data_IF_089543225669
#
_entry.id   IF_089543225669
#
_cell.length_a   1.000
_cell.length_b   1.000
_cell.length_c   1.000
_cell.angle_alpha   90.00
_cell.angle_beta   90.00
_cell.angle_gamma   90.00
#
_symmetry.space_group_name_H-M   'P 1'
#
loop_
_entity.id
_entity.type
_entity.pdbx_description
1 polymer ?
#
# COMPACT_ATOMS: atom_id res chain seq x y z
N UNK A 1 -0.36 -14.02 -30.01
CA UNK A 1 0.36 -12.81 -29.98
C UNK A 1 0.85 -12.98 -31.25
N UNK A 2 -0.14 -14.09 -32.26
CA UNK A 2 0.49 -13.80 -33.93
C UNK A 2 -0.20 -12.36 -34.59
N UNK A 3 -1.75 -11.67 -34.21
CA UNK A 3 -2.13 -10.84 -34.61
C UNK A 3 -0.54 -9.38 -34.69
N UNK A 4 -0.12 -9.07 -36.07
CA UNK A 4 0.93 -8.57 -35.98
C UNK A 4 0.24 -7.01 -35.21
N UNK A 5 -0.48 -6.20 -35.46
CA UNK A 5 -0.41 -5.06 -35.12
C UNK A 5 -0.75 -5.21 -33.50
N UNK A 6 -1.78 -5.85 -32.87
CA UNK A 6 -1.46 -6.51 -31.71
C UNK A 6 0.11 -6.37 -30.89
N UNK A 7 1.04 -7.23 -31.36
CA UNK A 7 2.06 -7.55 -31.23
C UNK A 7 3.21 -6.23 -31.06
N UNK A 8 3.55 -5.76 -32.29
CA UNK A 8 3.57 -3.94 -32.53
C UNK A 8 3.30 -3.03 -31.70
N UNK A 9 2.06 -3.08 -31.22
CA UNK A 9 1.90 -2.37 -30.11
C UNK A 9 2.74 -2.81 -28.62
N UNK A 10 2.44 -3.94 -28.46
CA UNK A 10 3.08 -4.31 -27.30
C UNK A 10 4.51 -4.61 -26.96
N UNK A 11 5.09 -4.43 -28.39
CA UNK A 11 6.81 -4.29 -28.06
C UNK A 11 7.10 -2.74 -28.30
N UNK A 12 6.12 -2.30 -29.02
CA UNK A 12 6.42 -0.63 -28.75
C UNK A 12 6.23 -0.09 -26.93
N UNK A 13 5.07 -0.81 -26.34
CA UNK A 13 5.25 -0.35 -25.21
C UNK A 13 5.71 -0.93 -24.03
N UNK A 14 6.25 -1.95 -24.50
CA UNK A 14 7.34 -2.67 -23.45
C UNK A 14 9.05 -1.19 -23.64
N UNK A 15 9.44 -1.51 -25.40
CA UNK A 15 10.25 -0.65 -25.23
C UNK A 15 10.28 1.28 -25.10
N UNK A 16 9.05 1.59 -25.12
CA UNK A 16 8.75 2.72 -23.97
C UNK A 16 9.29 2.52 -22.77
N UNK A 17 8.58 1.62 -21.95
CA UNK A 17 9.48 1.45 -21.00
C UNK A 17 10.55 1.11 -19.98
N UNK A 18 11.66 1.30 -21.22
CA UNK A 18 13.05 1.18 -20.91
C UNK A 18 13.70 -0.66 -20.32
N UNK A 19 12.46 -1.81 -20.48
CA UNK A 19 12.75 -2.79 -20.15
C UNK A 19 13.81 -3.71 -21.00
N UNK A 20 14.43 -4.31 -19.87
CA UNK A 20 15.80 -5.08 -20.11
C UNK A 20 15.07 -6.64 -20.60
N UNK A 21 14.39 -7.30 -19.48
CA UNK A 21 13.61 -8.11 -20.00
C UNK A 21 12.16 -8.47 -19.69
N UNK A 22 11.74 -9.43 -20.44
CA UNK A 22 9.97 -9.30 -21.06
C UNK A 22 9.57 -10.68 -21.40
N UNK A 23 9.02 -11.22 -20.16
CA UNK A 23 8.93 -12.60 -19.97
C UNK A 23 7.08 -12.97 -20.64
N UNK A 24 7.25 -13.40 -21.84
CA UNK A 24 5.52 -13.40 -22.37
C UNK A 24 4.72 -14.77 -22.55
N UNK A 25 3.68 -15.19 -21.95
CA UNK A 25 2.72 -16.18 -22.01
C UNK A 25 2.29 -16.35 -23.39
N UNK A 26 1.43 -17.62 -23.48
CA UNK A 26 0.47 -17.69 -24.19
C UNK A 26 0.58 -17.53 -25.67
N UNK A 27 2.08 -16.73 -26.03
CA UNK A 27 1.91 -16.46 -27.51
C UNK A 27 1.43 -17.10 -28.91
N UNK A 28 1.74 -18.66 -28.40
CA UNK A 28 0.92 -19.54 -29.76
C UNK A 28 2.20 -19.11 -30.83
N UNK A 29 3.59 -18.82 -30.13
CA UNK A 29 4.65 -18.73 -31.14
C UNK A 29 4.84 -20.01 -32.16
N UNK A 30 5.22 -20.19 -33.19
CA UNK A 30 5.63 -21.39 -34.33
C UNK A 30 7.39 -20.89 -34.69
N UNK A 31 8.18 -22.04 -35.43
CA UNK A 31 9.72 -21.98 -35.60
C UNK A 31 9.77 -20.88 -36.50
N UNK A 32 8.63 -21.01 -37.50
CA UNK A 32 8.33 -19.32 -38.86
C UNK A 32 8.22 -18.06 -37.89
N UNK A 33 7.72 -18.23 -36.82
CA UNK A 33 7.87 -16.42 -36.00
C UNK A 33 8.77 -16.04 -35.59
N UNK A 34 9.66 -16.91 -35.38
CA UNK A 34 10.70 -16.53 -34.47
C UNK A 34 12.10 -15.64 -35.13
N UNK A 35 12.01 -15.50 -35.69
CA UNK A 35 13.03 -14.44 -36.88
C UNK A 35 12.17 -13.48 -36.93
N UNK A 36 11.05 -13.08 -37.41
CA UNK A 36 10.46 -11.98 -37.67
C UNK A 36 10.37 -11.26 -36.25
N UNK A 37 9.78 -12.12 -34.98
CA UNK A 37 9.24 -11.62 -33.61
C UNK A 37 10.61 -10.84 -33.15
N UNK A 38 12.30 -11.79 -33.51
CA UNK A 38 12.90 -10.85 -33.17
C UNK A 38 14.10 -10.20 -33.60
N UNK A 39 13.42 -10.34 -34.89
CA UNK A 39 14.14 -8.49 -35.72
C UNK A 39 13.18 -7.62 -35.34
N UNK A 40 11.58 -7.75 -35.18
CA UNK A 40 10.87 -6.60 -34.78
C UNK A 40 11.12 -6.42 -33.49
N UNK A 41 11.51 -6.85 -32.23
CA UNK A 41 12.29 -6.67 -31.22
C UNK A 41 12.99 -6.23 -30.96
N UNK A 42 13.74 -6.37 -31.90
CA UNK A 42 15.58 -5.75 -32.20
C UNK A 42 16.29 -6.61 -31.15
N UNK A 43 16.36 -7.37 -30.37
CA UNK A 43 16.74 -7.75 -29.34
C UNK A 43 17.18 -9.07 -29.22
N UNK A 44 17.76 -10.30 -28.52
CA UNK A 44 17.60 -11.69 -28.15
C UNK A 44 16.15 -11.84 -27.85
N UNK A 45 15.86 -12.74 -28.47
CA UNK A 45 14.36 -13.83 -28.40
C UNK A 45 14.92 -15.52 -27.95
N UNK A 46 14.44 -16.19 -27.29
CA UNK A 46 14.55 -16.76 -26.87
C UNK A 46 12.56 -17.95 -26.69
N UNK A 47 12.38 -18.22 -27.16
CA UNK A 47 11.09 -19.14 -27.42
C UNK A 47 11.32 -20.54 -26.85
N UNK A 48 10.17 -21.21 -26.73
CA UNK A 48 10.20 -22.57 -26.47
C UNK A 48 8.61 -22.79 -27.20
N UNK A 49 8.49 -23.32 -28.14
CA UNK A 49 7.63 -23.44 -29.62
C UNK A 49 6.45 -24.56 -28.97
N UNK A 50 6.42 -24.93 -27.57
CA UNK A 50 5.27 -25.56 -27.43
C UNK A 50 5.71 -26.92 -27.60
N UNK A 51 4.85 -27.71 -27.06
CA UNK A 51 3.67 -29.05 -27.73
C UNK A 51 2.08 -29.03 -28.17
N UNK A 52 1.53 -29.96 -28.59
CA UNK A 52 0.43 -29.81 -28.77
C UNK A 52 -0.55 -29.38 -27.66
N UNK A 53 -0.05 -29.10 -26.67
CA UNK A 53 -0.67 -29.06 -25.37
C UNK A 53 -0.07 -27.43 -24.87
N UNK A 54 0.64 -26.55 -25.25
CA UNK A 54 1.51 -25.50 -24.48
C UNK A 54 1.27 -24.37 -25.78
N UNK A 55 0.39 -23.29 -25.47
CA UNK A 55 0.57 -22.12 -25.94
C UNK A 55 1.95 -20.99 -25.91
N UNK A 56 2.92 -22.08 -25.80
CA UNK A 56 4.51 -21.25 -25.94
C UNK A 56 4.77 -20.09 -25.08
N UNK A 57 5.91 -20.13 -24.90
CA UNK A 57 6.51 -19.58 -23.76
C UNK A 57 7.57 -18.70 -24.30
N UNK A 58 7.72 -17.18 -23.97
CA UNK A 58 8.71 -16.29 -25.01
C UNK A 58 9.57 -15.63 -23.84
N UNK A 59 10.68 -15.53 -23.58
CA UNK A 59 11.77 -14.49 -23.38
C UNK A 59 12.51 -13.33 -23.89
N UNK A 60 12.14 -12.11 -24.24
CA UNK A 60 12.80 -11.02 -24.84
C UNK A 60 13.71 -10.41 -24.05
N UNK A 61 15.06 -10.37 -24.68
CA UNK A 61 15.80 -9.97 -24.16
C UNK A 61 16.29 -8.25 -24.93
N UNK A 62 16.82 -7.52 -24.25
CA UNK A 62 17.30 -6.12 -24.90
C UNK A 62 18.58 -6.75 -25.20
N UNK A 63 18.96 -5.49 -26.47
CA UNK A 63 20.48 -5.88 -26.59
C UNK A 63 21.37 -5.65 -26.45
N UNK A 64 21.08 -4.70 -24.73
CA UNK A 64 22.37 -4.49 -23.88
C UNK A 64 22.65 -5.95 -23.26
N UNK A 65 21.35 -6.80 -23.06
CA UNK A 65 21.88 -8.07 -22.47
C UNK A 65 22.18 -9.66 -23.24
N UNK A 66 21.61 -8.91 -24.18
CA UNK A 66 21.91 -9.89 -25.91
C UNK A 66 23.28 -11.24 -25.43
N UNK A 67 23.84 -10.53 -25.51
CA UNK A 67 25.27 -11.24 -25.38
C UNK A 67 25.87 -11.63 -23.94
N UNK A 68 25.12 -11.61 -23.09
CA UNK A 68 25.14 -11.91 -21.98
C UNK A 68 24.09 -12.97 -21.20
N UNK A 69 23.86 -13.74 -22.44
CA UNK A 69 22.89 -14.77 -22.26
C UNK A 69 23.26 -16.03 -22.33
N UNK A 70 23.79 -16.77 -21.29
CA UNK A 70 24.67 -17.94 -21.36
C UNK A 70 23.94 -19.51 -21.90
N UNK A 71 23.41 -19.70 -21.42
CA UNK A 71 22.47 -21.04 -21.09
C UNK A 71 21.09 -21.06 -21.24
N UNK A 72 20.14 -21.77 -22.39
CA UNK A 72 18.95 -21.66 -22.37
C UNK A 72 18.38 -22.94 -22.22
N UNK A 73 17.65 -23.17 -21.07
CA UNK A 73 17.20 -24.93 -20.86
C UNK A 73 15.58 -24.14 -20.69
N UNK A 74 14.96 -25.55 -21.20
CA UNK A 74 13.61 -25.62 -20.54
C UNK A 74 13.05 -27.08 -20.46
N UNK A 75 11.65 -27.09 -20.09
CA UNK A 75 11.60 -28.50 -19.17
C UNK A 75 10.95 -29.53 -20.30
N UNK A 76 10.34 -30.40 -20.14
CA UNK A 76 10.05 -31.44 -21.50
C UNK A 76 9.03 -31.20 -22.03
N UNK A 77 7.89 -30.55 -21.21
CA UNK A 77 6.52 -30.27 -21.25
C UNK A 77 6.26 -29.06 -22.04
N UNK A 78 6.80 -27.80 -22.13
CA UNK A 78 7.47 -26.64 -22.86
C UNK A 78 6.45 -25.78 -21.83
N UNK A 79 6.56 -26.01 -20.77
CA UNK A 79 5.86 -24.88 -19.82
C UNK A 79 7.11 -23.95 -19.32
N UNK A 80 8.48 -24.70 -18.85
CA UNK A 80 9.12 -23.66 -18.21
C UNK A 80 10.50 -23.72 -19.56
N UNK A 81 10.94 -22.21 -19.38
CA UNK A 81 11.91 -21.82 -20.21
C UNK A 81 12.72 -20.79 -19.59
N UNK A 82 14.22 -21.42 -18.97
CA UNK A 82 14.83 -20.31 -18.20
C UNK A 82 15.90 -19.69 -19.22
N UNK A 83 16.73 -18.73 -19.12
CA UNK A 83 18.12 -18.18 -19.58
C UNK A 83 19.13 -18.14 -17.97
N UNK A 84 20.19 -18.40 -18.78
CA UNK A 84 21.34 -18.14 -17.44
C UNK A 84 21.91 -16.63 -18.36
N UNK A 85 22.05 -15.67 -17.07
CA UNK A 85 22.85 -14.30 -17.87
C UNK A 85 24.27 -14.56 -16.98
N UNK A 86 24.99 -14.31 -17.84
CA UNK A 86 26.07 -14.15 -17.02
C UNK A 86 26.52 -12.38 -16.60
N UNK A 87 26.81 -11.68 -15.67
CA UNK A 87 27.06 -10.72 -15.66
C UNK A 87 28.54 -10.16 -14.88
N UNK A 88 29.12 -8.89 -15.18
CA UNK A 88 30.16 -9.32 -14.33
C UNK A 88 30.09 -8.63 -12.70
N UNK A 89 28.90 -8.74 -12.30
CA UNK A 89 28.24 -8.47 -10.73
C UNK A 89 27.72 -9.81 -10.11
N UNK A 90 27.53 -11.12 -11.36
CA UNK A 90 27.57 -12.46 -10.56
C UNK A 90 26.61 -12.67 -11.72
N UNK A 91 26.00 -13.98 -12.18
CA UNK A 91 25.21 -14.85 -12.88
C UNK A 91 23.61 -15.24 -12.17
N UNK A 92 22.90 -15.12 -12.91
CA UNK A 92 21.51 -14.81 -12.75
C UNK A 92 20.59 -15.48 -13.72
N UNK A 93 19.62 -16.53 -12.98
CA UNK A 93 18.65 -17.34 -13.56
C UNK A 93 17.26 -16.96 -13.62
N UNK A 94 16.75 -16.72 -14.71
CA UNK A 94 15.22 -15.76 -15.15
C UNK A 94 14.67 -17.06 -15.65
N UNK A 95 13.53 -17.22 -14.93
CA UNK A 95 12.25 -18.38 -15.36
C UNK A 95 11.07 -17.68 -16.05
N UNK A 96 10.82 -18.32 -17.36
CA UNK A 96 9.31 -18.16 -17.88
C UNK A 96 8.74 -19.44 -17.19
N UNK A 97 7.58 -18.88 -16.32
CA UNK A 97 6.66 -20.72 -15.84
C UNK A 97 5.40 -20.52 -16.53
N UNK A 98 4.94 -20.85 -17.18
CA UNK A 98 3.41 -20.99 -17.95
C UNK A 98 2.83 -22.23 -16.94
N UNK A 99 1.68 -21.78 -16.14
CA UNK A 99 0.73 -22.52 -15.19
C UNK A 99 -0.24 -23.42 -16.57
N UNK A 100 -0.49 -24.84 -16.19
CA UNK A 100 -1.27 -25.43 -17.20
C UNK A 100 -2.81 -25.12 -16.66
N UNK A 101 -3.58 -24.40 -17.73
CA UNK A 101 -5.38 -24.27 -18.00
C UNK A 101 -6.26 -25.36 -17.37
N UNK A 102 -5.91 -26.53 -17.34
CA UNK A 102 -7.14 -27.57 -17.17
C UNK A 102 -6.41 -27.92 -15.14
N UNK A 103 -7.09 -27.84 -14.09
CA UNK A 103 -7.28 -28.12 -12.93
C UNK A 103 -6.65 -29.76 -12.63
N UNK A 104 -6.70 -30.40 -13.76
CA UNK A 104 -6.08 -31.96 -12.97
C UNK A 104 -4.50 -31.49 -13.82
N UNK A 105 -3.95 -31.10 -14.25
CA UNK A 105 -2.55 -31.03 -14.73
C UNK A 105 -1.38 -29.78 -13.52
N UNK A 106 -2.47 -28.89 -13.00
CA UNK A 106 -2.09 -28.48 -11.76
C UNK A 106 -1.90 -29.11 -10.80
N UNK A 107 -1.42 -30.61 -11.26
CA UNK A 107 -1.73 -32.02 -9.85
C UNK A 107 -0.20 -32.12 -10.11
N UNK A 108 0.07 -32.45 -10.87
CA UNK A 108 1.47 -33.09 -11.40
C UNK A 108 2.57 -32.02 -11.24
N UNK A 109 3.70 -32.69 -9.81
CA UNK A 109 4.43 -31.91 -9.18
C UNK A 109 5.77 -32.22 -9.83
N UNK A 110 5.59 -32.75 -10.83
CA UNK A 110 7.30 -33.45 -11.43
C UNK A 110 7.87 -32.35 -11.91
N UNK A 111 8.40 -31.46 -11.53
CA UNK A 111 9.63 -31.10 -11.94
C UNK A 111 10.84 -31.56 -11.48
N UNK A 112 11.15 -32.47 -12.12
CA UNK A 112 12.34 -33.36 -11.64
C UNK A 112 13.89 -32.99 -11.90
N UNK A 113 14.95 -32.95 -11.40
CA UNK A 113 15.53 -33.40 -9.86
C UNK A 113 16.62 -31.88 -9.69
N UNK A 114 17.30 -31.44 -10.72
CA UNK A 114 18.20 -30.61 -10.98
C UNK A 114 17.66 -29.02 -10.25
N UNK A 115 16.80 -28.89 -10.49
CA UNK A 115 15.42 -27.55 -9.89
C UNK A 115 15.08 -28.08 -8.39
N UNK A 116 14.68 -29.14 -7.89
CA UNK A 116 13.90 -29.09 -6.54
C UNK A 116 14.72 -29.42 -5.35
N UNK A 117 16.14 -29.38 -5.19
CA UNK A 117 17.17 -29.40 -4.09
C UNK A 117 16.81 -27.92 -3.15
N UNK A 118 17.06 -26.79 -3.24
CA UNK A 118 16.56 -25.16 -3.53
C UNK A 118 15.19 -25.23 -2.69
N UNK A 119 14.40 -25.32 -4.16
CA UNK A 119 13.01 -25.58 -3.64
C UNK A 119 12.15 -26.26 -2.67
N UNK A 120 12.43 -27.18 -2.47
CA UNK A 120 11.83 -27.98 -0.88
C UNK A 120 12.43 -27.65 0.17
N UNK A 121 13.75 -27.46 0.29
CA UNK A 121 14.33 -26.67 1.45
C UNK A 121 13.31 -25.57 1.79
N UNK A 122 13.21 -24.90 1.20
CA UNK A 122 12.31 -23.56 1.61
C UNK A 122 10.65 -23.60 1.58
N UNK A 123 10.45 -24.67 1.02
CA UNK A 123 9.04 -25.03 1.25
C UNK A 123 8.72 -26.10 2.77
N UNK A 124 9.57 -26.69 2.90
CA UNK A 124 9.40 -27.64 4.30
C UNK A 124 9.54 -26.28 5.51
N UNK A 125 10.45 -25.44 5.11
CA UNK A 125 10.76 -24.36 6.08
C UNK A 125 9.44 -23.44 6.32
N UNK A 126 8.48 -23.13 5.16
CA UNK A 126 7.39 -22.19 5.03
C UNK A 126 6.32 -23.01 5.41
N UNK A 127 6.39 -24.35 5.53
CA UNK A 127 4.88 -25.77 5.13
C UNK A 127 4.37 -24.94 6.61
N UNK A 128 4.86 -25.03 7.85
CA UNK A 128 4.43 -24.79 9.16
C UNK A 128 4.23 -23.51 9.35
N UNK A 129 4.93 -22.57 8.83
CA UNK A 129 4.14 -21.02 8.86
C UNK A 129 3.06 -20.71 8.12
N UNK A 130 2.93 -21.56 6.94
CA UNK A 130 1.67 -21.41 6.10
C UNK A 130 0.86 -21.91 6.99
N UNK A 131 0.76 -23.26 7.49
CA UNK A 131 -0.93 -23.31 8.35
C UNK A 131 -0.53 -22.58 9.24
N UNK A 132 0.43 -21.77 10.24
CA UNK A 132 0.10 -21.34 11.30
C UNK A 132 -0.91 -19.73 11.03
N UNK A 133 -0.18 -19.35 9.72
CA UNK A 133 -1.11 -18.18 9.14
C UNK A 133 -2.17 -18.24 8.26
N UNK A 134 -3.04 -19.12 8.17
CA UNK A 134 -4.07 -19.48 7.49
C UNK A 134 -3.99 -18.98 5.74
N UNK A 135 -3.28 -19.49 5.35
CA UNK A 135 -2.51 -18.38 3.90
C UNK A 135 -3.34 -19.20 2.31
N UNK A 136 -4.45 -19.52 2.67
CA UNK A 136 -5.72 -20.24 2.34
C UNK A 136 -5.87 -18.82 0.73
N UNK A 137 -6.18 -17.64 2.00
CA UNK A 137 -6.86 -16.87 1.09
C UNK A 137 -6.18 -15.69 0.55
N UNK A 138 -4.96 -15.58 0.80
CA UNK A 138 -3.77 -14.85 -0.04
C UNK A 138 -3.58 -14.72 -1.06
N UNK A 139 -3.12 -15.89 -1.44
CA UNK A 139 -2.52 -16.34 -2.81
C UNK A 139 -3.90 -16.12 -3.55
N UNK A 140 -4.80 -16.09 -3.44
CA UNK A 140 -5.84 -16.21 -4.90
C UNK A 140 -6.55 -14.87 -4.65
N UNK A 141 -6.11 -13.96 -3.46
CA UNK A 141 -6.22 -12.01 -3.67
C UNK A 141 -4.87 -11.19 -4.21
N UNK A 142 -3.93 -12.11 -4.16
CA UNK A 142 -2.70 -11.28 -4.71
C UNK A 142 -2.03 -11.55 -6.06
N UNK A 143 -3.01 -11.94 -6.54
CA UNK A 143 -3.09 -12.30 -8.41
C UNK A 143 -3.70 -11.20 -9.16
N UNK A 144 -3.27 -10.34 -9.81
CA UNK A 144 -4.39 -10.01 -10.55
C UNK A 144 -5.12 -10.63 -11.83
N UNK A 145 -5.61 -10.90 -11.52
CA UNK A 145 -6.65 -12.14 -12.01
C UNK A 145 -7.67 -11.39 -12.57
N UNK A 146 -8.79 -11.47 -13.74
CA UNK A 146 -9.79 -11.21 -14.00
C UNK A 146 -11.08 -10.79 -12.87
N UNK A 147 -10.81 -11.88 -11.77
CA UNK A 147 -11.74 -12.12 -11.01
C UNK A 147 -11.53 -10.54 -10.15
N UNK A 148 -9.75 -10.59 -9.85
CA UNK A 148 -9.67 -8.90 -8.83
C UNK A 148 -9.87 -8.19 -9.54
N UNK A 149 -9.61 -7.97 -10.84
CA UNK A 149 -9.65 -6.53 -11.30
C UNK A 149 -11.53 -6.25 -11.39
N UNK A 150 -12.31 -7.24 -11.60
CA UNK A 150 -14.09 -7.00 -11.85
C UNK A 150 -14.14 -6.83 -9.87
N UNK A 151 -13.84 -7.62 -8.94
CA UNK A 151 -14.03 -7.22 -7.71
C UNK A 151 -13.78 -5.55 -7.48
N UNK A 152 -12.33 -5.28 -8.06
CA UNK A 152 -11.68 -4.09 -7.73
C UNK A 152 -12.97 -2.90 -8.19
N UNK A 153 -13.03 -2.96 -9.82
CA UNK A 153 -14.11 -2.42 -10.60
C UNK A 153 -15.65 -2.02 -9.83
N UNK A 154 -15.98 -3.30 -9.15
CA UNK A 154 -17.52 -3.10 -8.77
C UNK A 154 -17.39 -2.34 -7.45
N UNK A 155 -16.22 -2.63 -6.78
CA UNK A 155 -15.97 -2.32 -5.52
C UNK A 155 -15.99 -0.48 -5.76
N UNK A 156 -15.05 0.17 -6.57
CA UNK A 156 -15.03 1.33 -7.17
C UNK A 156 -16.34 1.68 -7.56
N UNK A 157 -16.71 0.90 -8.28
CA UNK A 157 -18.49 1.29 -8.64
C UNK A 157 -19.66 1.54 -7.78
N UNK A 158 -19.74 0.69 -6.57
CA UNK A 158 -20.19 0.37 -5.65
C UNK A 158 -19.87 1.47 -4.74
N UNK A 159 -18.51 2.15 -3.85
CA UNK A 159 -18.49 3.25 -3.52
C UNK A 159 -18.29 4.75 -4.23
N UNK A 160 -18.73 4.55 -5.87
CA UNK A 160 -19.12 6.03 -6.31
C UNK A 160 -19.98 6.51 -6.06
N UNK A 161 -19.80 8.10 -5.65
CA UNK A 161 -21.01 8.96 -5.06
C UNK A 161 -21.96 9.41 -6.59
N UNK A 162 -22.25 8.64 -6.94
CA UNK A 162 -23.87 9.16 -7.90
C UNK A 162 -24.03 10.49 -8.13
N UNK A 163 -24.56 11.30 -6.68
CA UNK A 163 -25.46 12.53 -6.96
C UNK A 163 -25.06 12.83 -5.40
N UNK A 164 -25.09 14.79 -5.51
CA UNK A 164 -25.30 15.20 -4.22
C UNK A 164 -25.85 16.51 -4.17
N UNK A 165 -26.55 17.21 -3.36
CA UNK A 165 -27.28 18.04 -3.05
C UNK A 165 -26.36 19.02 -2.46
N UNK A 166 -26.49 20.05 -3.35
CA UNK A 166 -25.49 21.34 -2.79
C UNK A 166 -26.81 22.34 -1.41
N UNK A 167 -25.79 23.29 -1.47
CA UNK A 167 -26.53 24.64 -0.75
C UNK A 167 -27.89 24.89 -1.10
N UNK A 168 -27.97 25.15 -2.63
CA UNK A 168 -29.40 25.81 -3.41
C UNK A 168 -29.66 24.69 -3.42
N UNK A 169 -30.11 23.39 -2.98
CA UNK A 169 -30.76 22.27 -2.91
C UNK A 169 -30.73 21.50 -4.61
N UNK A 170 -30.17 22.01 -5.57
CA UNK A 170 -29.87 21.54 -6.20
C UNK A 170 -29.04 20.12 -6.17
N UNK A 171 -29.45 19.44 -7.46
CA UNK A 171 -28.53 17.70 -7.53
C UNK A 171 -27.95 17.42 -8.44
N UNK A 172 -26.50 17.73 -8.44
CA UNK A 172 -25.06 17.06 -9.20
C UNK A 172 -25.07 15.68 -9.32
N UNK A 173 -24.93 15.62 -10.39
CA UNK A 173 -24.41 13.92 -11.04
C UNK A 173 -23.27 14.37 -11.71
N UNK A 174 -22.58 15.16 -11.99
CA UNK A 174 -21.24 15.55 -13.21
C UNK A 174 -20.23 15.30 -12.00
N UNK A 175 -18.92 14.14 -12.52
CA UNK A 175 -18.20 13.82 -11.25
C UNK A 175 -17.26 15.35 -11.15
N UNK A 176 -17.11 16.16 -11.60
CA UNK A 176 -16.36 16.97 -11.60
C UNK A 176 -17.96 18.28 -10.18
N UNK A 177 -18.64 18.25 -10.77
CA UNK A 177 -19.89 18.99 -10.06
C UNK A 177 -19.92 18.59 -8.46
N UNK A 178 -20.03 17.26 -8.59
CA UNK A 178 -20.01 16.06 -6.86
C UNK A 178 -18.46 16.74 -5.75
N UNK A 179 -17.07 16.95 -7.08
CA UNK A 179 -15.71 17.15 -6.12
C UNK A 179 -15.71 18.63 -5.57
N UNK A 180 -16.57 19.50 -6.28
CA UNK A 180 -16.99 20.78 -5.82
C UNK A 180 -17.73 21.28 -5.03
N UNK A 181 -19.06 20.36 -4.63
CA UNK A 181 -19.49 20.48 -4.17
C UNK A 181 -18.90 19.78 -2.55
N UNK A 182 -18.25 18.99 -2.28
CA UNK A 182 -17.96 18.47 -1.40
C UNK A 182 -16.89 19.60 -1.34
N UNK A 183 -15.73 19.70 -1.91
CA UNK A 183 -14.61 20.88 -1.94
C UNK A 183 -14.92 22.02 -0.85
N UNK A 184 -16.06 22.58 -1.38
CA UNK A 184 -16.95 23.91 -0.48
C UNK A 184 -17.27 23.49 0.26
N UNK A 185 -17.81 22.87 0.78
CA UNK A 185 -19.06 22.26 1.49
C UNK A 185 -17.87 21.95 3.18
N UNK A 186 -16.31 21.01 3.15
CA UNK A 186 -15.42 20.67 3.35
C UNK A 186 -14.61 21.89 3.70
N UNK A 187 -14.05 22.88 2.93
CA UNK A 187 -13.52 23.72 2.94
C UNK A 187 -14.42 25.07 4.31
N UNK A 188 -15.34 25.38 3.95
CA UNK A 188 -16.33 25.86 4.32
C UNK A 188 -16.63 25.46 6.14
N UNK A 189 -16.75 24.19 6.77
CA UNK A 189 -17.07 23.29 7.53
C UNK A 189 -15.43 23.46 8.38
N UNK A 190 -14.06 23.38 7.71
CA UNK A 190 -12.70 23.80 8.51
C UNK A 190 -12.49 25.23 8.23
N UNK A 191 -13.01 26.41 7.41
CA UNK A 191 -12.48 27.28 7.89
C UNK A 191 -12.72 27.56 9.06
N UNK A 192 -11.89 28.58 9.57
CA UNK A 192 -11.96 29.05 11.08
C UNK A 192 -13.32 29.96 11.48
N UNK A 193 -13.45 29.69 12.62
CA UNK A 193 -14.92 30.72 13.07
C UNK A 193 -14.03 32.10 13.72
N UNK A 194 -14.97 32.89 13.76
CA UNK A 194 -14.61 34.25 14.50
C UNK A 194 -15.00 34.16 15.59
N UNK A 195 -13.71 33.72 16.82
CA UNK A 195 -13.47 33.35 18.02
C UNK A 195 -13.46 35.13 19.18
N UNK A 196 -13.78 35.14 19.67
CA UNK A 196 -13.65 36.68 20.56
C UNK A 196 -12.02 36.24 21.53
N UNK A 197 -10.93 37.18 21.49
CA UNK A 197 -10.01 36.79 21.75
C UNK A 197 -10.00 37.18 23.04
N UNK A 198 -10.80 38.07 23.53
CA UNK A 198 -11.09 38.64 24.88
C UNK A 198 -11.77 37.30 26.03
N UNK A 199 -12.64 36.47 24.96
CA UNK A 199 -13.75 35.31 25.94
C UNK A 199 -12.55 34.51 25.63
N UNK A 200 -11.71 34.01 24.90
CA UNK A 200 -10.35 33.02 24.77
C UNK A 200 -9.18 33.58 25.80
N UNK A 201 -8.88 34.63 26.05
CA UNK A 201 -7.90 34.72 27.01
C UNK A 201 -8.37 34.46 28.24
N UNK A 202 -9.61 35.25 28.84
CA UNK A 202 -10.59 35.08 29.93
C UNK A 202 -10.36 33.59 29.86
N UNK A 203 -10.92 32.64 29.63
CA UNK A 203 -11.42 30.99 29.60
C UNK A 203 -9.66 30.23 29.49
N UNK A 204 -8.82 30.76 28.61
CA UNK A 204 -7.61 30.26 28.92
C UNK A 204 -6.54 30.88 30.32
N UNK A 205 -6.70 31.80 30.64
CA UNK A 205 -6.09 32.60 32.02
C UNK A 205 -7.00 31.63 33.04
N UNK A 206 -8.01 31.06 33.02
CA UNK A 206 -8.45 29.96 34.23
C UNK A 206 -7.74 28.49 34.28
N UNK A 207 -6.58 28.64 33.71
CA UNK A 207 -5.67 27.42 33.22
C UNK A 207 -4.43 27.35 33.89
N UNK A 208 -4.90 26.61 34.83
CA UNK A 208 -3.59 26.67 36.11
C UNK A 208 -2.46 25.85 35.90
N UNK A 209 -2.81 24.52 35.18
CA UNK A 209 -2.28 23.22 35.12
C UNK A 209 -1.29 23.35 34.09
N UNK A 210 0.07 23.20 34.08
CA UNK A 210 1.42 23.31 33.78
C UNK A 210 1.99 22.42 34.30
N UNK A 211 2.67 21.29 32.37
CA UNK A 211 3.94 20.54 33.40
C UNK A 211 4.89 21.26 34.26
N UNK A 212 5.32 20.65 34.77
CA UNK A 212 6.63 20.95 35.24
C UNK A 212 7.96 20.96 34.49
N UNK A 213 9.15 21.65 34.87
CA UNK A 213 10.11 22.25 33.95
C UNK A 213 10.56 20.51 33.48
N UNK A 214 10.73 20.03 34.52
CA UNK A 214 11.62 18.55 33.98
C UNK A 214 10.69 17.70 33.43
N UNK A 215 9.64 17.89 33.20
CA UNK A 215 8.32 16.92 32.24
C UNK A 215 8.91 17.97 30.73
N UNK A 216 8.60 19.14 30.67
CA UNK A 216 8.54 20.04 29.25
C UNK A 216 10.03 19.70 28.95
N UNK A 217 10.89 19.58 29.63
CA UNK A 217 12.54 19.39 29.13
C UNK A 217 12.29 17.80 28.42
N UNK A 218 11.67 17.13 29.16
CA UNK A 218 11.15 15.57 28.47
C UNK A 218 10.15 15.48 27.26
N UNK A 219 9.65 16.46 27.09
CA UNK A 219 8.68 16.65 26.12
C UNK A 219 9.45 16.86 25.02
N UNK A 220 9.96 17.93 25.20
CA UNK A 220 10.78 18.82 24.09
C UNK A 220 11.85 18.37 23.81
N UNK A 221 12.53 17.04 24.23
CA UNK A 221 13.87 16.40 23.75
C UNK A 221 13.68 15.63 22.71
N UNK A 222 14.75 15.36 22.26
CA UNK A 222 15.02 14.65 20.36
C UNK A 222 14.45 13.76 19.92
N UNK A 223 13.38 13.20 19.22
CA UNK A 223 12.89 12.46 19.24
C UNK A 223 14.44 10.88 18.87
N UNK A 224 13.82 9.93 19.47
CA UNK A 224 14.93 8.29 19.82
C UNK A 224 14.47 7.27 18.62
N UNK A 225 15.18 6.65 18.34
CA UNK A 225 14.97 5.17 17.51
C UNK A 225 13.74 3.92 17.73
N UNK A 226 13.97 4.12 19.53
CA UNK A 226 13.08 3.36 20.35
C UNK A 226 11.90 3.65 20.50
N UNK A 227 11.69 5.02 20.72
CA UNK A 227 10.02 5.51 21.04
C UNK A 227 9.87 5.58 19.44
N UNK A 228 10.11 5.78 18.35
CA UNK A 228 9.44 5.34 16.90
C UNK A 228 9.41 3.88 16.88
N UNK A 229 10.16 3.04 17.76
CA UNK A 229 10.02 1.55 17.36
C UNK A 229 9.22 1.28 18.04
N UNK A 230 8.72 1.89 19.66
CA UNK A 230 7.87 1.63 20.18
C UNK A 230 5.99 1.82 19.87
N UNK A 231 5.94 3.15 19.20
CA UNK A 231 4.91 3.62 18.48
C UNK A 231 4.62 2.60 17.25
N UNK A 232 5.51 2.01 16.58
CA UNK A 232 5.74 1.04 15.21
C UNK A 232 5.46 -0.43 16.20
N UNK A 233 5.50 -0.90 16.66
CA UNK A 233 5.66 -2.25 17.16
C UNK A 233 3.77 -2.31 17.58
N UNK A 234 3.48 -1.16 18.24
CA UNK A 234 2.37 -1.39 18.74
C UNK A 234 0.74 -1.06 17.40
N UNK A 235 1.08 -0.51 16.67
CA UNK A 235 0.55 -0.50 15.24
C UNK A 235 0.25 -1.22 14.71
N UNK A 236 -1.38 -1.79 14.62
CA UNK A 236 -2.05 -2.80 14.25
C UNK A 236 -1.79 -3.17 12.65
N UNK A 237 -1.46 -4.43 12.01
CA UNK A 237 -1.35 -4.61 10.84
C UNK A 237 -3.14 -5.20 10.22
N UNK A 238 -2.86 -4.95 8.46
CA UNK A 238 -4.28 -5.16 8.07
C UNK A 238 -5.07 -3.54 7.69
N UNK A 239 -4.15 -2.31 7.41
CA UNK A 239 -4.97 -1.13 7.46
C UNK A 239 -4.21 -0.77 6.02
N UNK A 240 -5.34 0.24 4.98
CA UNK A 240 -5.18 0.80 4.33
C UNK A 240 -3.96 1.73 4.41
N UNK A 241 -2.42 2.05 3.72
CA UNK A 241 -1.30 2.61 3.56
C UNK A 241 -1.81 4.16 3.20
N UNK A 242 -1.26 5.46 3.31
CA UNK A 242 -1.52 6.60 2.47
C UNK A 242 -1.45 6.06 0.46
N UNK A 243 -0.75 7.52 0.12
CA UNK A 243 -0.77 7.39 -1.02
C UNK A 243 0.81 6.67 -1.53
N UNK A 244 1.46 6.89 -0.50
CA UNK A 244 2.91 6.36 -1.08
C UNK A 244 2.21 4.55 -1.10
N UNK A 245 1.32 4.05 -0.64
CA UNK A 245 1.32 2.39 -1.09
C UNK A 245 2.43 2.13 0.22
N UNK A 246 2.73 2.13 1.13
CA UNK A 246 4.23 1.52 2.31
C UNK A 246 3.09 1.44 3.50
N UNK A 247 3.01 0.13 4.17
CA UNK A 247 2.13 -0.63 4.94
C UNK A 247 3.05 -0.59 6.27
N UNK A 248 2.01 -0.40 7.19
CA UNK A 248 2.82 -0.71 8.82
C UNK A 248 3.64 -1.91 8.69
N UNK A 249 3.41 -2.84 7.84
CA UNK A 249 4.18 -4.33 8.18
C UNK A 249 5.62 -4.04 7.59
N UNK A 250 5.76 -3.24 6.49
CA UNK A 250 7.05 -2.67 5.90
C UNK A 250 7.82 -2.26 7.21
N UNK A 251 7.32 -1.19 7.85
CA UNK A 251 8.41 -0.67 8.85
C UNK A 251 8.63 -1.99 9.79
N UNK A 252 7.91 -2.36 10.27
CA UNK A 252 8.07 -3.51 11.20
C UNK A 252 8.91 -4.57 11.12
N UNK A 253 9.18 -5.23 9.36
CA UNK A 253 9.73 -6.10 8.75
C UNK A 253 11.17 -5.18 8.65
N UNK A 254 11.55 -3.96 7.63
CA UNK A 254 12.29 -3.31 7.46
C UNK A 254 12.83 -2.38 8.85
N UNK A 255 12.61 -2.25 9.96
CA UNK A 255 12.65 -1.15 11.12
C UNK A 255 14.48 -0.91 11.35
N UNK A 256 15.26 -2.26 11.36
CA UNK A 256 16.39 -2.41 11.65
C UNK A 256 17.31 -1.53 10.39
N UNK A 257 16.97 -1.39 9.35
CA UNK A 257 17.27 -0.73 7.96
C UNK A 257 16.80 1.02 8.08
N UNK A 258 14.91 0.78 7.95
CA UNK A 258 14.61 2.19 8.03
C UNK A 258 14.81 3.09 9.06
N UNK A 259 14.82 2.40 10.49
CA UNK A 259 14.99 3.25 10.86
C UNK A 259 15.17 4.67 12.08
N UNK A 260 16.38 4.45 11.51
CA UNK A 260 16.98 6.01 12.09
C UNK A 260 17.20 6.64 10.50
N UNK A 261 16.68 6.55 9.59
CA UNK A 261 16.58 7.06 8.32
C UNK A 261 15.90 8.26 8.63
N UNK A 262 14.31 7.56 9.31
CA UNK A 262 13.00 7.70 9.70
C UNK A 262 13.27 8.82 10.57
N UNK A 263 14.05 8.51 11.53
CA UNK A 263 14.25 9.40 13.28
C UNK A 263 15.00 10.96 12.49
N UNK A 264 16.07 10.86 11.54
CA UNK A 264 16.54 11.53 10.86
C UNK A 264 15.72 12.55 10.46
N UNK A 265 14.98 12.13 9.35
CA UNK A 265 13.93 12.91 8.92
C UNK A 265 12.56 13.40 9.37
N UNK A 266 12.26 12.96 10.77
CA UNK A 266 11.77 13.91 11.70
C UNK A 266 12.21 14.97 12.34
N UNK A 267 13.85 14.74 12.91
CA UNK A 267 14.57 15.98 13.28
C UNK A 267 14.78 16.66 12.51
N UNK A 268 15.11 16.48 10.98
CA UNK A 268 15.03 17.76 10.02
C UNK A 268 13.82 18.68 10.06
N UNK A 269 12.97 17.81 9.94
CA UNK A 269 11.45 18.35 10.09
C UNK A 269 11.12 19.20 10.94
N UNK A 270 11.35 19.05 12.15
CA UNK A 270 11.33 19.41 13.41
C UNK A 270 12.05 21.30 13.08
N UNK A 271 13.38 20.80 13.31
CA UNK A 271 14.48 22.29 13.10
C UNK A 271 13.96 22.59 11.64
N UNK A 272 13.27 22.53 10.65
CA UNK A 272 11.98 23.21 9.45
C UNK A 272 11.44 23.72 9.78
N UNK A 273 10.70 23.32 10.94
CA UNK A 273 8.91 23.70 11.34
C UNK A 273 8.55 23.12 10.24
N UNK A 274 8.42 22.23 9.27
CA UNK A 274 7.90 21.58 8.84
C UNK A 274 7.54 20.71 8.17
N UNK A 275 6.60 19.67 7.89
CA UNK A 275 6.54 18.26 7.31
C UNK A 275 7.12 18.27 5.96
N UNK A 276 7.34 17.42 5.76
CA UNK A 276 7.62 17.08 4.26
C UNK A 276 6.01 16.86 3.10
N UNK A 277 6.04 16.93 2.23
CA UNK A 277 4.88 17.42 1.02
C UNK A 277 4.56 16.05 0.96
N UNK A 278 5.23 14.88 1.18
CA UNK A 278 4.54 13.66 1.03
C UNK A 278 2.96 13.69 2.42
N UNK A 279 4.43 13.95 3.49
CA UNK A 279 3.57 13.19 4.75
C UNK A 279 2.83 14.24 4.96
N UNK A 280 2.16 15.83 4.43
CA UNK A 280 1.25 17.11 4.64
C UNK A 280 0.14 16.63 3.52
N UNK A 281 0.03 15.27 2.55
CA UNK A 281 -0.76 14.78 1.91
C UNK A 281 -1.32 14.27 2.06
N UNK A 282 -2.34 13.74 1.78
CA UNK A 282 -3.77 12.58 2.11
C UNK A 282 -4.52 12.55 1.25
N UNK A 283 -5.19 11.18 1.10
CA UNK A 283 -6.10 10.95 0.34
C UNK A 283 -7.73 10.97 1.14
N UNK A 284 -8.29 11.86 0.52
CA UNK A 284 -9.65 11.54 1.32
C UNK A 284 -10.83 11.00 0.46
N UNK A 285 -11.21 9.73 1.45
CA UNK A 285 -12.35 8.75 1.02
C UNK A 285 -14.03 9.33 2.32
N UNK A 286 -15.09 9.45 1.66
CA UNK A 286 -15.68 9.77 1.83
C UNK A 286 -16.92 8.59 2.33
N UNK A 287 -17.41 8.30 3.79
CA UNK A 287 -18.04 6.94 4.10
C UNK A 287 -19.52 7.33 4.40
N UNK A 288 -20.52 6.93 3.90
CA UNK A 288 -21.88 6.88 3.90
C UNK A 288 -22.45 7.14 5.49
N UNK A 289 -23.18 7.76 5.88
CA UNK A 289 -23.54 7.69 7.49
C UNK A 289 -25.19 7.14 7.13
N UNK A 290 -25.99 6.26 8.25
CA UNK A 290 -27.11 6.31 7.84
C UNK A 290 -28.38 6.98 7.86
N UNK A 291 -27.85 8.37 7.09
CA UNK A 291 -29.34 9.40 6.47
C UNK A 291 -29.09 9.74 5.16
N UNK A 292 -29.89 10.54 4.58
CA UNK A 292 -30.12 11.23 3.29
C UNK A 292 -28.73 11.28 2.95
N UNK A 293 -28.37 10.14 2.10
CA UNK A 293 -27.06 9.90 1.30
C UNK A 293 -26.97 11.29 0.05
N UNK A 294 -27.51 11.81 -0.20
CA UNK A 294 -27.43 13.33 -0.83
C UNK A 294 -26.94 14.60 -0.31
N UNK A 295 -27.02 14.97 1.27
CA UNK A 295 -26.23 15.62 2.10
C UNK A 295 -24.95 15.29 2.62
N UNK A 296 -24.60 16.18 2.16
CA UNK A 296 -22.47 16.15 2.21
C UNK A 296 -22.19 15.85 3.45
N UNK A 297 -22.91 16.83 4.77
CA UNK A 297 -22.61 16.01 6.03
C UNK A 297 -23.48 15.16 6.22
N UNK A 298 -24.10 14.15 5.75
CA UNK A 298 -24.13 12.73 5.69
C UNK A 298 -22.88 11.94 5.15
N UNK A 299 -21.85 12.63 4.77
CA UNK A 299 -20.60 11.42 4.70
C UNK A 299 -19.67 11.87 5.95
N UNK A 300 -19.01 11.03 5.97
CA UNK A 300 -17.80 11.49 7.05
C UNK A 300 -16.21 11.07 6.10
N UNK A 301 -15.60 12.12 6.18
CA UNK A 301 -14.40 12.18 5.21
C UNK A 301 -13.70 11.30 6.38
N UNK A 302 -13.14 10.51 5.56
CA UNK A 302 -11.51 9.69 6.26
C UNK A 302 -10.55 10.12 5.49
N UNK A 303 -9.57 10.54 6.47
CA UNK A 303 -8.26 10.64 5.22
C UNK A 303 -7.08 9.77 5.53
N UNK A 304 -6.88 8.96 4.33
CA UNK A 304 -5.57 7.92 4.52
C UNK A 304 -4.34 8.98 4.31
N UNK A 305 -3.42 8.83 5.80
CA UNK A 305 -1.99 9.17 6.02
C UNK A 305 -1.17 8.24 5.83
N UNK A 306 0.14 8.72 5.37
CA UNK A 306 1.15 7.42 5.18
C UNK A 306 1.24 7.08 6.54
N UNK A 307 2.25 6.02 6.63
CA UNK A 307 2.06 5.49 8.01
C UNK A 307 3.58 6.24 8.57
N UNK A 308 4.53 6.77 7.69
CA UNK A 308 5.41 7.64 8.59
C UNK A 308 4.80 8.68 9.21
N UNK A 309 3.72 9.39 9.01
CA UNK A 309 3.04 10.42 9.84
C UNK A 309 2.82 9.95 10.73
N UNK A 310 1.94 8.91 10.93
CA UNK A 310 1.25 8.33 11.73
C UNK A 310 2.24 7.72 12.79
N UNK A 311 3.20 7.47 12.74
CA UNK A 311 4.16 6.71 13.21
C UNK A 311 4.67 8.06 14.44
N UNK A 312 4.70 9.41 13.66
CA UNK A 312 5.41 10.87 14.20
C UNK A 312 4.26 10.91 15.18
N UNK A 313 2.70 11.01 14.53
CA UNK A 313 1.67 11.18 15.51
C UNK A 313 1.86 10.19 16.82
N UNK A 314 2.09 9.23 16.51
CA UNK A 314 1.67 8.18 17.73
C UNK A 314 2.90 8.14 18.72
N UNK A 315 4.08 8.59 17.91
CA UNK A 315 5.12 8.91 19.13
C UNK A 315 4.89 10.02 20.05
N UNK A 316 4.67 11.16 19.50
CA UNK A 316 4.22 12.70 20.27
C UNK A 316 3.04 12.34 20.94
N UNK A 317 2.47 11.50 20.79
CA UNK A 317 0.78 11.34 21.44
C UNK A 317 1.18 10.22 22.57
N UNK A 318 2.13 9.63 22.72
CA UNK A 318 3.07 8.26 23.65
C UNK A 318 3.72 9.79 24.81
N UNK A 319 4.42 10.66 24.36
CA UNK A 319 4.48 11.59 25.08
C UNK A 319 3.95 12.27 25.65
N UNK A 320 2.81 13.12 24.97
CA UNK A 320 1.99 13.69 25.53
C UNK A 320 1.17 13.14 26.74
N UNK A 321 1.06 11.33 26.31
CA UNK A 321 0.08 10.54 27.37
C UNK A 321 0.87 10.46 28.74
N UNK A 322 2.04 10.70 28.68
CA UNK A 322 2.53 10.88 30.35
C UNK A 322 2.23 11.90 31.09
N UNK A 323 1.93 12.88 30.72
CA UNK A 323 1.79 13.99 31.54
C UNK A 323 0.06 14.47 31.47
N UNK A 324 -0.68 13.81 30.21
CA UNK A 324 -1.93 14.21 30.20
C UNK A 324 -3.05 13.85 31.28
N UNK A 325 -2.76 12.99 32.22
CA UNK A 325 -3.48 13.14 33.52
C UNK A 325 -3.43 14.09 34.72
N UNK A 326 -2.22 14.80 34.45
CA UNK A 326 -1.72 15.77 35.27
C UNK A 326 -2.74 16.92 34.90
N UNK A 327 -2.37 17.50 34.03
CA UNK A 327 -3.09 18.67 32.73
C UNK A 327 -4.49 19.16 32.99
N UNK A 328 -4.98 17.21 32.35
CA UNK A 328 -6.65 18.01 32.38
C UNK A 328 -7.15 17.61 33.71
N UNK A 329 -8.59 18.16 33.48
CA UNK A 329 -9.71 18.01 34.77
C UNK A 329 -10.11 16.48 34.99
N UNK A 330 -10.57 16.42 35.92
CA UNK A 330 -11.25 15.16 35.98
C UNK A 330 -12.87 14.41 35.28
N UNK A 331 -12.95 15.90 34.40
CA UNK A 331 -14.49 15.76 34.00
C UNK A 331 -14.04 15.35 32.67
N UNK A 332 -12.57 15.50 31.90
CA UNK A 332 -12.05 15.22 30.88
C UNK A 332 -11.96 13.69 30.52
N UNK A 333 -12.82 12.91 30.62
CA UNK A 333 -12.73 11.55 30.21
C UNK A 333 -12.38 10.68 29.07
N UNK A 334 -11.77 11.29 27.92
CA UNK A 334 -11.69 10.94 26.51
C UNK A 334 -10.40 11.27 26.63
N UNK A 335 -9.82 10.03 25.83
CA UNK A 335 -7.82 9.95 25.29
C UNK A 335 -7.43 10.39 26.69
N UNK A 336 -7.63 9.96 27.63
CA UNK A 336 -6.59 10.50 29.05
C UNK A 336 -6.34 8.57 29.38
N UNK A 337 -4.88 8.55 29.86
CA UNK A 337 -4.49 6.74 30.45
C UNK A 337 -5.70 7.24 31.53
N UNK A 338 -6.54 5.91 31.89
CA UNK A 338 -6.77 5.79 32.98
C UNK A 338 -8.37 6.10 33.09
N UNK A 339 -9.16 6.89 32.30
CA UNK A 339 -9.94 7.15 32.01
C UNK A 339 -10.98 6.38 31.14
N UNK A 340 -12.09 6.54 31.39
CA UNK A 340 -13.11 5.64 30.54
C UNK A 340 -14.68 6.57 30.48
N UNK A 341 -15.30 6.36 29.09
CA UNK A 341 -16.34 6.99 28.59
C UNK A 341 -17.63 6.56 29.74
N UNK A 342 -17.40 5.44 30.38
CA UNK A 342 -18.03 5.17 31.75
C UNK A 342 -18.31 6.18 32.65
N UNK A 343 -16.95 6.61 32.85
CA UNK A 343 -17.02 7.77 33.83
C UNK A 343 -18.05 8.57 33.78
N UNK A 344 -18.05 9.29 32.71
CA UNK A 344 -19.57 10.00 32.36
C UNK A 344 -20.64 10.05 32.51
N UNK A 345 -21.25 8.70 32.20
CA UNK A 345 -22.38 8.08 32.85
C UNK A 345 -22.51 7.68 34.18
N UNK A 346 -21.43 7.36 35.34
CA UNK A 346 -21.27 7.23 36.78
C UNK A 346 -21.77 8.48 37.03
N UNK A 347 -21.24 9.65 36.15
CA UNK A 347 -21.19 11.22 36.95
C UNK A 347 -22.78 11.65 36.96
N UNK A 348 -23.13 11.32 35.86
CA UNK A 348 -24.47 11.65 35.23
C UNK A 348 -25.32 11.28 36.27
N UNK A 349 -25.09 9.79 36.45
CA UNK A 349 -26.17 9.45 37.00
C UNK A 349 -25.72 9.34 38.88
N UNK A 350 -24.96 9.91 39.44
CA UNK A 350 -24.60 10.51 40.49
C UNK A 350 -25.19 12.00 41.05
N UNK A 351 -25.57 12.54 40.00
CA UNK A 351 -25.59 14.07 40.12
C UNK A 351 -26.95 13.92 40.12
N UNK A 352 -27.90 12.65 39.77
CA UNK A 352 -29.37 12.45 39.90
C UNK A 352 -29.91 12.05 40.74
N UNK A 353 -29.17 11.52 41.68
CA UNK A 353 -29.42 10.82 43.08
C UNK A 353 -29.44 11.70 44.16
#
# INVERSE_FOLDING_TARGET
MRDSRKRSRIFQFCKSLGVDFVFLQETHIVNEDVYAWSYEWGGGLHAFLGSVSSCGSVILVSPRWTSLVGKVDHDHEGRVICITIKHPCGSFILYNVYAPNQPTDRRDRTLKPAFSTDLKYLDEKLHGARVRARVHCVEAEEKPTIKFYRDVTKYAIDRRIKRVRDVHVVVHKDPLDIVEVFKSFYEQLYTQADVDEGLQKSLLDNIDKTPSRDQNDELGSPLTVDELWKAVAKMKGGKAPGSDGIPVEFYKRFWGTVGQDLRDVFVSAFLAGSLSPSQRTGVITLLPKSRDPLEPKNKRPITLLNVDYKILAKALSNRLGTVMPDLVGSFQTCAVRGHSIQQNLWLVRDLNT
#
